data_IF_986648797520
#
_entry.id   IF_986648797520
#
_cell.length_a   1.000
_cell.length_b   1.000
_cell.length_c   1.000
_cell.angle_alpha   90.00
_cell.angle_beta   90.00
_cell.angle_gamma   90.00
#
_symmetry.space_group_name_H-M   'P 1'
#
loop_
_entity.id
_entity.type
_entity.pdbx_description
1 polymer ?
#
# COMPACT_ATOMS: atom_id res chain seq x y z
N UNK A 1 -14.59 -2.65 21.12
CA UNK A 1 -13.67 -3.48 21.50
C UNK A 1 -12.95 -2.46 22.44
N UNK A 2 -12.65 -2.80 23.42
CA UNK A 2 -11.35 -1.62 24.14
C UNK A 2 -9.88 -1.92 24.68
N UNK A 3 -8.71 -1.16 24.04
CA UNK A 3 -7.48 -1.66 23.75
C UNK A 3 -6.86 -0.28 24.56
N UNK A 4 -5.82 -1.01 24.79
CA UNK A 4 -4.50 -0.26 26.07
C UNK A 4 -3.05 -0.74 25.24
N UNK A 5 -2.70 0.58 24.90
CA UNK A 5 -1.52 0.12 24.07
C UNK A 5 -0.39 0.39 25.61
N UNK A 6 0.72 -0.34 25.80
CA UNK A 6 1.59 0.21 26.87
C UNK A 6 2.90 -0.12 26.31
N UNK A 7 3.71 0.44 26.84
CA UNK A 7 5.38 0.38 26.08
C UNK A 7 6.27 0.81 27.50
N UNK A 8 7.05 0.17 27.98
CA UNK A 8 8.59 0.97 28.43
C UNK A 8 9.08 1.92 28.35
N UNK A 9 8.83 2.65 26.88
CA UNK A 9 9.60 3.61 26.06
C UNK A 9 8.44 4.46 25.80
N UNK A 10 8.56 5.59 25.58
CA UNK A 10 7.96 6.60 24.64
C UNK A 10 7.91 6.21 23.42
N UNK A 11 6.59 6.42 22.77
CA UNK A 11 6.47 6.36 21.39
C UNK A 11 6.42 7.68 20.72
N UNK A 12 6.01 8.47 21.26
CA UNK A 12 5.06 9.77 20.80
C UNK A 12 6.02 10.93 21.50
N UNK A 13 6.67 10.70 22.69
CA UNK A 13 7.37 12.13 23.22
C UNK A 13 8.11 12.36 22.79
N UNK A 14 8.99 13.65 22.92
CA UNK A 14 9.72 14.70 22.32
C UNK A 14 11.37 13.91 22.21
N UNK A 15 11.49 12.62 22.86
CA UNK A 15 13.06 12.30 22.67
C UNK A 15 12.75 10.82 22.54
N UNK A 16 11.73 10.00 22.09
CA UNK A 16 11.00 8.77 21.81
C UNK A 16 12.39 8.28 20.25
N UNK A 17 12.69 6.81 20.61
CA UNK A 17 13.44 6.37 19.62
C UNK A 17 11.89 6.20 18.69
N UNK A 18 12.76 5.87 17.13
CA UNK A 18 12.34 5.82 15.91
C UNK A 18 11.60 4.22 15.78
N UNK A 19 12.27 3.55 17.26
CA UNK A 19 12.10 2.18 17.68
C UNK A 19 11.47 1.63 19.17
N UNK A 20 10.05 0.87 19.18
CA UNK A 20 9.84 0.64 20.39
C UNK A 20 9.15 -0.78 20.78
N UNK A 21 9.18 -0.98 22.12
CA UNK A 21 8.71 -2.09 21.92
C UNK A 21 7.25 -1.84 22.40
N UNK A 22 6.16 -2.22 21.94
CA UNK A 22 4.87 -2.22 22.63
C UNK A 22 4.12 -3.30 23.02
N UNK A 23 3.18 -3.16 23.93
CA UNK A 23 2.27 -4.00 24.76
C UNK A 23 0.82 -3.86 24.16
N UNK A 24 0.38 -4.42 23.89
CA UNK A 24 -1.72 -4.24 23.50
C UNK A 24 -2.21 -5.10 24.12
N UNK A 25 -3.25 -5.09 25.14
CA UNK A 25 -3.94 -5.45 25.72
C UNK A 25 -5.33 -4.99 25.57
N UNK A 26 -6.44 -5.77 25.61
CA UNK A 26 -7.56 -5.15 25.55
C UNK A 26 -9.11 -6.27 25.52
N UNK A 27 -9.81 -6.30 25.72
CA UNK A 27 -10.97 -6.66 25.05
C UNK A 27 -11.30 -7.18 24.24
N UNK A 28 -11.49 -8.39 23.30
CA UNK A 28 -11.82 -9.04 22.44
C UNK A 28 -12.77 -10.18 22.67
N UNK A 29 -14.01 -9.78 21.32
CA UNK A 29 -14.98 -10.85 21.19
C UNK A 29 -15.13 -11.87 20.18
N UNK A 30 -14.74 -13.36 20.29
CA UNK A 30 -14.99 -14.27 19.57
C UNK A 30 -16.32 -14.57 19.64
N UNK A 31 -16.78 -14.74 17.98
CA UNK A 31 -18.26 -15.28 17.65
C UNK A 31 -17.52 -16.41 17.61
N UNK A 32 -18.69 -17.62 18.74
CA UNK A 32 -18.78 -18.83 18.09
C UNK A 32 -19.37 -19.54 17.03
N UNK A 33 -20.21 -18.86 16.36
CA UNK A 33 -20.96 -19.32 15.03
C UNK A 33 -19.27 -19.01 13.85
N UNK A 34 -18.65 -19.12 14.27
CA UNK A 34 -17.63 -19.00 13.21
C UNK A 34 -16.08 -19.48 14.28
N UNK A 35 -16.36 -21.46 14.22
CA UNK A 35 -15.35 -21.73 15.22
C UNK A 35 -13.87 -22.12 14.24
N UNK A 36 -13.30 -21.18 13.40
CA UNK A 36 -12.38 -21.15 12.55
C UNK A 36 -11.50 -19.90 12.36
N UNK A 37 -10.43 -20.49 12.25
CA UNK A 37 -9.35 -18.87 12.02
C UNK A 37 -10.48 -17.93 11.16
N UNK A 38 -10.07 -16.66 11.63
CA UNK A 38 -11.01 -15.51 11.71
C UNK A 38 -9.89 -14.48 11.29
N UNK A 39 -10.06 -13.48 10.10
CA UNK A 39 -9.22 -12.22 10.32
C UNK A 39 -10.11 -11.48 11.64
N UNK A 40 -10.09 -10.84 12.52
CA UNK A 40 -10.33 -9.43 12.93
C UNK A 40 -10.36 -7.95 12.39
N UNK A 41 -11.24 -7.29 12.47
CA UNK A 41 -11.21 -5.97 11.84
C UNK A 41 -12.27 -5.35 12.65
N UNK A 42 -11.55 -3.94 13.23
CA UNK A 42 -12.22 -2.55 13.62
C UNK A 42 -13.33 -2.36 12.66
N UNK A 43 -14.43 -2.85 12.35
CA UNK A 43 -15.38 -2.52 10.97
C UNK A 43 -15.59 -1.26 10.58
N UNK A 44 -15.84 -0.93 11.73
CA UNK A 44 -15.84 0.78 12.01
C UNK A 44 -14.64 1.86 12.91
N UNK A 45 -13.67 1.17 13.53
CA UNK A 45 -13.20 1.91 14.28
C UNK A 45 -11.96 1.87 14.28
N UNK A 46 -11.52 3.08 13.90
CA UNK A 46 -10.15 3.65 13.34
C UNK A 46 -9.66 3.40 15.44
N UNK A 47 -8.52 2.55 15.47
CA UNK A 47 -7.26 2.93 16.17
C UNK A 47 -7.48 4.18 16.06
N UNK A 48 -7.59 5.36 17.45
CA UNK A 48 -7.30 6.37 17.96
C UNK A 48 -6.39 6.46 19.01
N UNK A 49 -5.65 7.01 19.64
CA UNK A 49 -4.91 7.36 21.03
C UNK A 49 -6.00 8.01 21.59
N UNK A 50 -6.16 7.75 22.92
CA UNK A 50 -6.84 8.43 23.98
C UNK A 50 -6.14 8.76 25.03
N UNK A 51 -6.48 9.88 25.78
CA UNK A 51 -5.48 9.86 27.09
C UNK A 51 -6.63 10.04 28.26
N UNK A 52 -6.93 9.10 28.98
CA UNK A 52 -7.82 9.17 30.74
C UNK A 52 -7.72 10.18 31.51
N UNK A 53 -6.11 10.77 31.42
CA UNK A 53 -5.72 11.54 32.79
C UNK A 53 -6.37 12.76 32.46
N UNK A 54 -6.48 13.31 31.29
CA UNK A 54 -7.27 14.52 30.78
C UNK A 54 -8.06 14.70 29.71
N UNK A 55 -8.65 13.69 29.65
CA UNK A 55 -9.77 13.50 28.74
C UNK A 55 -9.29 14.37 27.26
N UNK A 56 -8.91 13.71 26.56
CA UNK A 56 -7.87 14.16 25.03
C UNK A 56 -7.44 12.84 24.33
N UNK A 57 -7.66 13.22 23.17
CA UNK A 57 -7.07 12.07 22.02
C UNK A 57 -5.34 12.17 21.87
N UNK A 58 -4.92 11.92 22.95
CA UNK A 58 -3.79 12.08 22.95
C UNK A 58 -3.16 10.45 23.62
N UNK A 59 -2.04 10.33 23.66
CA UNK A 59 -1.42 9.30 23.70
C UNK A 59 -0.82 9.58 25.15
N UNK A 60 -0.15 8.83 26.13
CA UNK A 60 0.35 9.83 27.96
C UNK A 60 1.50 10.75 27.55
N UNK A 61 2.37 9.93 26.53
CA UNK A 61 3.16 10.78 26.35
C UNK A 61 3.21 12.07 25.47
N UNK A 62 2.10 12.61 25.31
CA UNK A 62 1.77 13.77 24.78
C UNK A 62 1.72 13.50 23.42
N UNK A 63 1.72 12.28 22.37
CA UNK A 63 1.79 12.60 21.10
C UNK A 63 0.52 12.22 21.01
N UNK A 64 0.33 11.42 19.65
CA UNK A 64 -1.37 10.74 19.53
C UNK A 64 -0.62 10.05 17.79
N UNK A 65 -2.22 9.33 17.97
CA UNK A 65 -2.08 8.25 16.60
C UNK A 65 -3.47 7.83 16.34
N UNK A 66 -3.62 8.02 14.85
CA UNK A 66 -5.20 6.99 14.55
C UNK A 66 -4.70 6.42 13.21
N UNK A 67 -5.37 5.27 12.95
CA UNK A 67 -5.25 4.09 12.33
C UNK A 67 -5.72 3.27 12.26
N UNK A 68 -4.88 1.67 11.45
CA UNK A 68 -5.77 0.75 11.03
C UNK A 68 -5.22 -0.50 12.09
N UNK A 69 -5.75 -1.00 12.94
CA UNK A 69 -5.31 -2.62 13.35
C UNK A 69 -6.11 -3.66 12.70
N UNK A 70 -5.97 -4.84 12.42
CA UNK A 70 -6.25 -5.89 11.58
C UNK A 70 -5.46 -7.12 11.63
N UNK A 71 -5.81 -8.20 11.68
CA UNK A 71 -5.23 -9.40 12.54
C UNK A 71 -5.95 -10.79 12.03
N UNK A 72 -5.21 -12.00 12.57
CA UNK A 72 -5.81 -12.92 12.91
C UNK A 72 -5.86 -13.60 13.55
N UNK A 73 -7.39 -14.06 14.22
CA UNK A 73 -7.44 -15.16 15.09
C UNK A 73 -7.64 -16.19 15.42
N UNK A 74 -6.39 -17.42 15.67
CA UNK A 74 -6.14 -18.70 15.38
C UNK A 74 -6.69 -19.17 16.18
N UNK A 75 -7.90 -20.08 16.04
CA UNK A 75 -8.32 -20.76 17.09
C UNK A 75 -7.62 -22.10 17.75
N UNK A 76 -7.22 -22.01 19.16
CA UNK A 76 -6.47 -23.01 19.83
C UNK A 76 -7.25 -23.83 20.93
N UNK A 77 -6.55 -24.82 21.80
CA UNK A 77 -7.15 -25.56 22.37
C UNK A 77 -8.06 -24.44 23.41
N UNK A 78 -9.18 -25.34 24.15
CA UNK A 78 -9.71 -24.91 24.62
C UNK A 78 -9.70 -23.21 26.09
N UNK A 79 -9.97 -22.56 25.88
CA UNK A 79 -9.90 -21.26 26.45
C UNK A 79 -8.45 -19.91 25.68
N UNK A 80 -8.26 -20.33 24.86
CA UNK A 80 -6.30 -19.77 24.24
C UNK A 80 -7.00 -19.89 22.93
N UNK A 81 -6.87 -18.39 22.06
CA UNK A 81 -6.35 -17.93 20.63
C UNK A 81 -5.05 -17.89 20.70
N UNK A 82 -4.56 -17.99 19.79
CA UNK A 82 -3.66 -17.31 18.80
C UNK A 82 -3.13 -15.89 18.49
N UNK A 83 -2.98 -15.21 18.42
CA UNK A 83 -3.07 -13.73 17.58
C UNK A 83 -2.09 -13.24 17.27
N UNK A 84 -2.04 -12.57 16.06
CA UNK A 84 -1.30 -12.23 15.32
C UNK A 84 -2.02 -10.65 14.50
N UNK A 85 -1.17 -9.30 14.68
CA UNK A 85 -1.84 -8.27 14.12
C UNK A 85 -0.67 -7.85 13.73
N UNK A 86 -1.20 -6.47 12.18
CA UNK A 86 -0.44 -5.90 12.16
C UNK A 86 -1.13 -4.61 12.31
N UNK A 87 -0.93 -3.45 12.80
CA UNK A 87 -1.02 -2.02 13.27
C UNK A 87 0.08 -1.15 12.43
N UNK A 88 -1.00 -0.30 11.38
CA UNK A 88 -0.20 1.13 10.92
C UNK A 88 -1.43 2.20 11.20
N UNK A 89 -0.35 3.24 11.68
CA UNK A 89 -1.30 4.21 12.04
C UNK A 89 -0.51 5.80 11.53
N UNK A 90 -1.34 6.90 11.54
CA UNK A 90 -0.37 8.05 11.24
C UNK A 90 -0.21 8.55 12.44
N UNK A 91 0.65 9.22 12.76
CA UNK A 91 1.29 9.81 14.01
C UNK A 91 1.45 11.32 14.36
N UNK A 92 1.05 11.97 15.13
CA UNK A 92 1.44 13.32 15.42
C UNK A 92 2.55 13.53 16.75
N UNK A 93 3.82 13.61 16.84
CA UNK A 93 4.63 13.57 18.26
C UNK A 93 4.43 14.87 18.94
N UNK A 94 4.81 14.90 20.26
CA UNK A 94 4.29 16.03 21.43
C UNK A 94 5.14 17.34 20.72
N UNK A 95 6.10 17.07 19.57
CA UNK A 95 7.16 18.53 18.41
C UNK A 95 6.56 18.49 17.54
N UNK A 96 5.08 18.13 17.39
CA UNK A 96 3.88 18.00 15.95
C UNK A 96 5.50 17.72 14.48
N UNK A 97 5.80 16.77 14.87
CA UNK A 97 6.41 15.45 14.05
C UNK A 97 5.12 15.31 13.45
N UNK A 98 5.03 14.61 12.37
CA UNK A 98 4.13 13.92 11.77
C UNK A 98 4.91 12.79 10.80
N UNK A 99 3.97 11.43 10.87
CA UNK A 99 4.58 10.40 10.22
C UNK A 99 3.38 8.98 10.29
N UNK A 100 4.45 8.06 9.86
CA UNK A 100 3.62 6.83 10.05
C UNK A 100 4.37 5.96 11.14
N UNK A 101 3.90 4.90 12.05
CA UNK A 101 4.04 3.95 12.76
C UNK A 101 3.38 2.58 12.22
N UNK A 102 4.25 2.11 12.15
CA UNK A 102 4.24 0.17 11.81
C UNK A 102 4.47 -0.19 12.95
N UNK A 103 3.37 -1.00 13.09
CA UNK A 103 3.75 -2.48 13.77
C UNK A 103 3.32 -3.95 14.08
N UNK A 104 4.27 -5.14 14.46
CA UNK A 104 3.88 -6.56 14.14
C UNK A 104 3.72 -7.10 15.54
N UNK A 105 2.31 -7.50 16.03
CA UNK A 105 2.22 -8.09 17.19
C UNK A 105 1.96 -9.44 17.13
N UNK A 106 2.44 -10.15 18.28
CA UNK A 106 1.55 -11.43 18.21
C UNK A 106 1.47 -11.53 19.42
N UNK A 107 0.39 -12.61 20.32
CA UNK A 107 0.50 -12.54 21.44
C UNK A 107 -1.09 -14.21 21.52
N UNK A 108 -1.34 -13.72 22.98
CA UNK A 108 -2.95 -14.86 23.19
C UNK A 108 -3.96 -14.04 23.38
N UNK A 109 -5.27 -14.59 23.18
CA UNK A 109 -6.67 -14.45 23.48
C UNK A 109 -6.93 -15.29 24.31
N UNK A 110 -7.83 -15.22 26.00
CA UNK A 110 -8.53 -15.86 26.79
C UNK A 110 -9.43 -15.65 27.04
N UNK A 111 -10.36 -16.39 26.18
CA UNK A 111 -11.64 -16.79 26.27
C UNK A 111 -12.55 -17.48 27.44
N UNK A 112 -13.55 -16.93 28.08
CA UNK A 112 -14.47 -18.13 28.69
C UNK A 112 -15.57 -18.36 27.99
N UNK A 113 -15.88 -19.72 27.90
CA UNK A 113 -17.51 -20.42 27.07
C UNK A 113 -18.43 -19.63 28.06
N UNK A 114 -19.08 -18.77 27.66
CA UNK A 114 -20.63 -18.29 28.35
C UNK A 114 -21.56 -18.18 27.27
N UNK A 115 -21.75 -19.28 26.26
CA UNK A 115 -22.64 -19.28 25.07
C UNK A 115 -22.74 -18.92 24.35
N UNK A 116 -23.92 -18.29 23.82
CA UNK A 116 -23.81 -16.85 22.43
C UNK A 116 -23.09 -15.85 22.17
N UNK A 117 -21.91 -15.32 23.04
CA UNK A 117 -20.60 -14.60 22.88
C UNK A 117 -19.67 -14.90 23.87
N UNK A 118 -18.32 -15.14 23.32
CA UNK A 118 -17.37 -15.20 23.77
C UNK A 118 -16.63 -14.13 24.47
N UNK A 119 -16.93 -13.52 25.40
CA UNK A 119 -15.64 -12.04 25.63
C UNK A 119 -14.71 -12.66 26.39
N UNK A 120 -13.20 -12.31 25.60
CA UNK A 120 -12.22 -12.68 26.61
C UNK A 120 -10.85 -11.40 26.57
N UNK A 121 -10.12 -11.57 27.37
CA UNK A 121 -9.15 -10.48 27.31
C UNK A 121 -8.02 -11.02 26.24
N UNK A 122 -7.30 -10.49 25.91
CA UNK A 122 -6.10 -10.10 24.88
C UNK A 122 -4.64 -9.80 25.29
N UNK A 123 -3.32 -10.07 24.69
CA UNK A 123 -2.41 -9.68 25.46
C UNK A 123 -1.43 -10.28 23.95
N UNK A 124 -0.82 -8.87 23.75
CA UNK A 124 0.16 -9.61 21.99
C UNK A 124 1.15 -8.21 22.66
N UNK A 125 2.42 -8.46 22.30
CA UNK A 125 3.72 -7.61 22.31
C UNK A 125 4.28 -7.86 20.73
N UNK A 126 4.82 -6.66 20.58
CA UNK A 126 5.90 -6.97 19.46
C UNK A 126 7.00 -5.39 19.23
N UNK A 127 6.88 -4.89 18.30
CA UNK A 127 7.94 -3.89 17.74
C UNK A 127 7.51 -2.74 17.40
N UNK A 128 7.44 -1.78 17.54
CA UNK A 128 6.59 -0.47 16.86
C UNK A 128 7.39 0.19 16.01
N UNK A 129 7.76 0.57 14.51
CA UNK A 129 8.82 1.45 13.88
C UNK A 129 8.24 2.62 13.25
N UNK A 130 8.84 3.68 13.83
CA UNK A 130 7.98 5.07 13.05
C UNK A 130 8.78 5.90 12.14
N UNK A 131 8.05 6.16 11.13
CA UNK A 131 9.30 6.67 9.85
C UNK A 131 8.09 8.28 10.26
N UNK A 132 9.28 9.44 10.55
CA UNK A 132 8.98 10.61 10.27
C UNK A 132 9.02 11.14 9.03
N UNK A 133 7.92 11.83 8.54
CA UNK A 133 7.52 12.13 7.19
C UNK A 133 7.43 13.92 6.99
N UNK A 134 7.03 14.23 8.13
CA UNK A 134 7.16 15.89 8.30
C UNK A 134 7.63 16.27 9.31
N UNK A 135 8.11 17.65 9.63
CA UNK A 135 8.69 18.21 10.61
C UNK A 135 7.66 19.42 10.90
N UNK A 136 6.84 19.68 11.85
CA UNK A 136 6.29 20.69 12.48
C UNK A 136 4.79 20.78 11.34
N UNK A 137 4.01 19.58 11.61
CA UNK A 137 2.90 19.76 10.48
C UNK A 137 1.61 21.17 11.03
N UNK A 138 2.08 21.40 12.10
CA UNK A 138 1.01 22.73 12.50
C UNK A 138 -0.13 22.64 12.97
N UNK A 139 -0.62 20.82 13.20
CA UNK A 139 -1.41 20.26 13.75
C UNK A 139 -1.19 20.14 15.17
N UNK A 140 -1.92 20.40 16.36
CA UNK A 140 -1.65 19.75 17.71
C UNK A 140 -1.96 18.21 17.64
N UNK A 141 -1.56 17.77 18.35
CA UNK A 141 -1.68 16.07 18.63
C UNK A 141 -2.92 15.56 19.12
N UNK A 142 -3.76 16.36 20.07
CA UNK A 142 -4.88 16.23 20.15
C UNK A 142 -6.17 16.66 19.13
N UNK A 143 -5.67 17.16 18.24
CA UNK A 143 -6.48 17.11 16.77
C UNK A 143 -6.50 16.71 15.72
N UNK A 144 -5.46 15.64 15.71
CA UNK A 144 -4.91 14.76 14.87
C UNK A 144 -6.46 13.73 14.57
N UNK A 145 -7.08 13.68 15.50
CA UNK A 145 -8.60 12.93 15.35
C UNK A 145 -9.65 13.29 14.44
N UNK A 146 -9.44 14.98 14.16
CA UNK A 146 -10.21 16.14 13.35
C UNK A 146 -9.18 15.96 11.77
N UNK A 147 -8.27 15.77 11.88
CA UNK A 147 -6.70 16.21 10.56
C UNK A 147 -6.58 15.28 9.46
N UNK A 148 -7.60 14.38 9.18
CA UNK A 148 -7.00 13.63 8.57
C UNK A 148 -8.09 13.46 7.18
N UNK A 149 -8.08 13.09 5.97
CA UNK A 149 -8.99 13.00 4.93
C UNK A 149 -8.82 11.28 4.84
N UNK A 150 -9.99 10.89 4.35
CA UNK A 150 -10.66 8.74 4.15
C UNK A 150 -10.90 9.16 2.73
N UNK A 151 -10.27 8.10 2.03
CA UNK A 151 -10.95 7.70 0.47
C UNK A 151 -11.27 6.27 0.46
N UNK A 152 -12.53 6.04 0.06
CA UNK A 152 -12.67 4.77 -0.28
C UNK A 152 -12.70 3.76 -1.70
N UNK A 153 -10.91 3.41 -2.12
CA UNK A 153 -11.06 2.96 -3.43
C UNK A 153 -11.27 1.58 -3.05
N UNK A 154 -12.51 1.59 -4.48
CA UNK A 154 -13.52 0.84 -5.04
C UNK A 154 -12.67 -0.10 -6.03
N UNK A 155 -12.31 -1.16 -6.12
CA UNK A 155 -12.33 -2.03 -7.02
C UNK A 155 -13.41 -3.68 -6.94
N UNK A 156 -13.07 -4.35 -8.69
CA UNK A 156 -13.65 -5.53 -8.78
C UNK A 156 -12.06 -6.10 -8.70
N UNK A 157 -11.83 -7.45 -8.28
CA UNK A 157 -10.67 -8.02 -8.30
C UNK A 157 -10.53 -8.91 -9.15
N UNK A 158 -10.03 -8.34 -11.01
CA UNK A 158 -9.88 -10.28 -11.40
C UNK A 158 -8.45 -10.63 -10.82
N UNK A 159 -8.40 -11.34 -9.85
CA UNK A 159 -7.53 -12.48 -9.50
C UNK A 159 -6.64 -13.24 -10.67
N UNK A 160 -5.29 -12.46 -10.67
CA UNK A 160 -4.59 -13.41 -11.57
C UNK A 160 -3.16 -13.87 -10.57
N UNK A 161 -3.01 -15.32 -10.88
CA UNK A 161 -1.74 -15.98 -9.32
C UNK A 161 -2.05 -16.99 -9.27
N UNK A 162 -1.36 -17.88 -8.53
CA UNK A 162 -1.52 -19.53 -7.84
C UNK A 162 -2.59 -18.75 -6.75
N UNK A 163 -2.78 -17.90 -6.15
CA UNK A 163 -4.21 -17.67 -5.47
C UNK A 163 -5.21 -17.09 -6.58
N UNK A 164 -5.94 -18.03 -6.72
CA UNK A 164 -7.58 -17.50 -7.54
C UNK A 164 -8.33 -17.32 -6.27
N UNK A 165 -8.55 -15.77 -6.00
CA UNK A 165 -9.67 -15.12 -5.24
C UNK A 165 -10.97 -15.37 -6.18
N UNK A 166 -11.92 -16.62 -5.80
CA UNK A 166 -12.94 -17.14 -6.96
C UNK A 166 -13.76 -15.73 -7.37
N UNK A 167 -13.82 -15.70 -8.51
CA UNK A 167 -14.71 -14.96 -9.86
C UNK A 167 -16.15 -15.24 -9.37
N UNK A 168 -16.51 -15.78 -8.61
CA UNK A 168 -17.98 -15.79 -8.07
C UNK A 168 -17.66 -15.63 -6.57
N UNK A 169 -17.34 -14.67 -5.75
CA UNK A 169 -17.36 -14.58 -4.31
C UNK A 169 -16.40 -13.77 -3.73
N UNK A 170 -16.02 -12.54 -3.81
CA UNK A 170 -15.27 -11.46 -3.38
C UNK A 170 -16.95 -10.72 -2.91
N UNK A 171 -17.61 -11.44 -2.19
CA UNK A 171 -19.15 -10.99 -2.08
C UNK A 171 -19.28 -9.35 -0.85
N UNK A 172 -18.98 -8.89 -1.55
CA UNK A 172 -18.80 -6.98 -0.91
C UNK A 172 -18.04 -6.28 -1.52
N UNK A 173 -18.16 -5.53 -2.36
CA UNK A 173 -17.40 -4.45 -3.05
C UNK A 173 -15.84 -4.26 -1.99
N UNK A 174 -14.82 -5.31 -2.83
CA UNK A 174 -13.32 -5.00 -1.82
C UNK A 174 -12.61 -3.07 -2.06
N UNK A 175 -13.19 -2.83 -1.01
CA UNK A 175 -13.04 -1.91 -0.55
C UNK A 175 -11.15 -1.59 -0.01
N UNK A 176 -10.16 -0.65 -0.42
CA UNK A 176 -8.94 -0.47 0.34
C UNK A 176 -8.93 1.18 0.86
N UNK A 177 -9.41 1.39 2.17
CA UNK A 177 -9.37 2.60 2.99
C UNK A 177 -8.23 3.41 2.79
N UNK A 178 -8.06 4.33 2.25
CA UNK A 178 -7.18 5.03 2.13
C UNK A 178 -7.15 6.04 3.58
N UNK A 179 -6.22 6.69 4.13
CA UNK A 179 -6.29 7.37 5.34
C UNK A 179 -4.63 8.24 4.96
N UNK A 180 -4.94 9.93 4.60
CA UNK A 180 -3.42 10.64 4.72
C UNK A 180 -4.10 11.94 5.88
N UNK A 181 -2.69 12.49 6.11
CA UNK A 181 -3.50 13.52 6.99
C UNK A 181 -4.10 14.87 5.64
N UNK A 182 -4.51 15.80 6.53
CA UNK A 182 -5.30 16.97 5.42
C UNK A 182 -4.13 17.80 5.19
N UNK A 183 -3.82 17.66 3.45
CA UNK A 183 -2.67 18.54 2.89
C UNK A 183 -2.00 17.28 2.54
N UNK A 184 -1.48 16.71 3.39
CA UNK A 184 -0.12 15.75 3.01
C UNK A 184 -0.52 14.21 1.92
N UNK A 185 0.36 14.69 1.15
CA UNK A 185 0.25 13.34 0.40
C UNK A 185 1.21 12.29 0.11
N UNK A 186 0.53 11.59 1.34
CA UNK A 186 1.35 10.10 1.87
C UNK A 186 -0.13 10.03 2.92
N UNK A 187 0.08 8.23 3.09
CA UNK A 187 -0.73 8.00 4.03
C UNK A 187 -0.66 6.34 4.32
N UNK A 188 -1.70 5.53 5.24
CA UNK A 188 -1.94 4.46 5.28
C UNK A 188 -3.07 3.86 4.42
N UNK A 189 -3.19 2.57 4.41
CA UNK A 189 -4.37 1.82 3.56
C UNK A 189 -4.57 0.90 4.54
N UNK A 190 -6.00 0.49 4.60
CA UNK A 190 -6.50 -1.11 4.79
C UNK A 190 -7.20 -2.06 3.62
N UNK A 191 -7.29 -2.73 3.14
CA UNK A 191 -7.68 -3.78 2.55
C UNK A 191 -8.43 -5.35 3.25
N UNK A 192 -9.53 -5.60 2.66
CA UNK A 192 -10.12 -7.07 3.52
C UNK A 192 -10.41 -7.47 2.20
N UNK A 193 -9.76 -8.58 2.43
CA UNK A 193 -9.96 -10.13 1.30
C UNK A 193 -10.42 -11.31 1.83
N UNK A 194 -11.02 -11.85 1.28
CA UNK A 194 -11.73 -13.36 1.60
C UNK A 194 -12.48 -14.09 0.15
N UNK A 195 -12.17 -15.48 0.24
CA UNK A 195 -12.58 -16.26 -0.40
C UNK A 195 -12.65 -17.51 -0.05
N UNK A 196 -12.70 -18.38 -1.26
CA UNK A 196 -11.95 -20.30 -1.34
C UNK A 196 -10.91 -20.01 -2.30
N UNK A 197 -10.19 -21.87 -1.77
CA UNK A 197 -9.16 -21.95 -2.44
C UNK A 197 -9.19 -23.59 -2.99
N UNK A 198 -8.51 -23.98 -3.85
CA UNK A 198 -8.58 -25.32 -4.60
C UNK A 198 -7.81 -26.01 -3.33
N UNK A 199 -6.51 -25.50 -3.79
CA UNK A 199 -5.51 -26.43 -2.57
C UNK A 199 -4.61 -25.09 -1.67
N UNK A 200 -3.83 -25.29 -0.99
CA UNK A 200 -2.81 -24.74 -0.27
C UNK A 200 -2.30 -23.84 -0.74
N UNK A 201 -1.71 -22.47 -1.25
CA UNK A 201 -0.70 -21.82 -2.07
C UNK A 201 0.85 -22.91 -1.77
N UNK A 202 1.16 -22.63 -2.88
CA UNK A 202 2.77 -23.04 -3.21
C UNK A 202 3.86 -22.52 -2.17
N UNK A 203 5.04 -22.93 -1.88
CA UNK A 203 6.17 -22.34 -0.97
C UNK A 203 6.49 -20.68 -1.60
N UNK A 204 6.40 -20.67 -2.73
CA UNK A 204 6.47 -19.17 -3.05
C UNK A 204 5.29 -19.09 -3.79
N UNK A 205 4.12 -17.96 -3.48
CA UNK A 205 2.98 -17.69 -4.38
C UNK A 205 3.06 -16.44 -4.77
N UNK A 206 2.62 -16.21 -5.99
CA UNK A 206 1.92 -14.46 -5.97
C UNK A 206 0.47 -14.62 -6.68
N UNK A 207 -0.04 -13.27 -5.92
CA UNK A 207 -1.31 -12.90 -6.37
C UNK A 207 -1.15 -11.18 -6.57
N UNK A 208 -2.44 -10.92 -7.73
CA UNK A 208 -2.53 -9.63 -7.76
C UNK A 208 -4.01 -9.61 -7.93
N UNK A 209 -3.98 -8.01 -7.24
CA UNK A 209 -5.48 -7.31 -7.31
C UNK A 209 -5.74 -5.97 -7.98
N UNK A 210 -6.17 -5.64 -9.09
CA UNK A 210 -6.05 -4.96 -10.00
C UNK A 210 -7.24 -4.47 -10.61
N UNK A 211 -7.93 -3.16 -11.14
CA UNK A 211 -9.36 -2.58 -11.31
C UNK A 211 -9.51 -3.46 -12.56
N UNK A 212 -10.59 -4.36 -12.55
CA UNK A 212 -11.02 -4.87 -13.53
C UNK A 212 -11.53 -3.73 -14.73
N UNK A 213 -11.81 -2.45 -14.24
CA UNK A 213 -11.63 -1.64 -16.02
C UNK A 213 -10.93 -1.96 -16.80
N UNK A 214 -9.77 -2.27 -16.38
CA UNK A 214 -8.48 -2.86 -17.58
C UNK A 214 -9.10 -4.18 -18.01
N UNK A 215 -9.20 -5.08 -17.28
CA UNK A 215 -9.49 -6.52 -17.54
C UNK A 215 -10.34 -6.50 -18.79
N UNK A 216 -11.91 -5.64 -18.42
CA UNK A 216 -13.27 -5.80 -19.24
C UNK A 216 -13.19 -4.60 -20.07
N UNK A 217 -11.87 -3.64 -20.52
CA UNK A 217 -12.14 -2.31 -21.36
C UNK A 217 -13.29 -1.27 -21.05
N UNK A 218 -13.75 -1.06 -20.09
CA UNK A 218 -14.89 -0.44 -19.52
C UNK A 218 -14.03 0.47 -18.72
N UNK A 219 -13.34 1.66 -18.73
CA UNK A 219 -12.86 2.67 -18.05
C UNK A 219 -14.08 3.62 -17.20
N UNK A 220 -14.51 2.88 -16.07
CA UNK A 220 -15.71 3.29 -15.05
C UNK A 220 -15.12 4.63 -14.76
N UNK A 221 -13.64 4.47 -14.44
CA UNK A 221 -12.60 5.14 -12.81
C UNK A 221 -11.74 6.35 -13.47
N UNK A 222 -11.91 7.28 -12.68
CA UNK A 222 -10.82 8.51 -13.20
C UNK A 222 -9.73 7.80 -12.32
N UNK A 223 -9.44 6.49 -11.68
CA UNK A 223 -8.26 5.57 -11.10
C UNK A 223 -7.64 4.20 -11.75
N UNK A 224 -6.65 4.12 -12.13
CA UNK A 224 -5.90 2.82 -12.02
C UNK A 224 -4.83 2.55 -10.76
N UNK A 225 -5.05 1.52 -10.62
CA UNK A 225 -4.34 0.81 -9.43
C UNK A 225 -3.84 -0.29 -9.85
N UNK A 226 -3.00 -1.45 -9.26
CA UNK A 226 -2.64 -2.27 -8.98
C UNK A 226 -1.84 -2.81 -7.68
N UNK A 227 -2.12 -3.47 -6.82
CA UNK A 227 -1.61 -4.53 -6.32
C UNK A 227 -0.96 -6.21 -6.24
N UNK A 228 0.49 -5.96 -6.32
CA UNK A 228 0.77 -6.96 -6.28
C UNK A 228 1.49 -8.11 -4.56
N UNK A 229 0.61 -8.95 -4.94
CA UNK A 229 1.49 -10.23 -3.21
C UNK A 229 2.34 -11.06 -3.54
N UNK A 230 3.65 -11.35 -3.05
CA UNK A 230 4.14 -12.15 -3.15
C UNK A 230 4.11 -13.08 -1.44
N UNK A 231 4.18 -13.78 -1.08
CA UNK A 231 4.39 -14.99 0.14
C UNK A 231 4.39 -16.01 0.31
N UNK A 232 4.76 -16.62 1.25
CA UNK A 232 5.68 -18.61 1.53
C UNK A 232 4.65 -19.16 1.63
N UNK A 233 4.68 -20.43 2.10
CA UNK A 233 3.41 -20.84 2.02
C UNK A 233 2.36 -21.15 2.90
N UNK A 234 1.42 -21.14 3.13
CA UNK A 234 0.01 -21.07 4.19
C UNK A 234 0.13 -22.26 4.86
N UNK A 235 0.75 -22.52 6.61
CA UNK A 235 0.97 -23.20 7.58
C UNK A 235 0.22 -22.81 8.79
N UNK A 236 -0.62 -23.64 9.72
CA UNK A 236 -0.99 -23.62 10.62
C UNK A 236 -1.79 -23.12 11.18
N UNK A 237 -3.24 -22.72 9.79
CA UNK A 237 -4.36 -22.01 9.72
C UNK A 237 -4.38 -20.58 9.09
N UNK A 238 -2.80 -20.21 9.03
CA UNK A 238 -1.99 -18.85 8.77
C UNK A 238 -1.34 -18.76 7.45
N UNK A 239 -1.84 -17.65 6.64
CA UNK A 239 -0.64 -16.99 5.81
C UNK A 239 -0.51 -15.78 5.70
N UNK A 240 1.06 -15.40 4.78
CA UNK A 240 1.46 -14.47 5.25
C UNK A 240 1.82 -13.74 3.71
N UNK A 241 1.71 -12.52 3.31
CA UNK A 241 3.00 -11.65 1.97
C UNK A 241 2.65 -10.35 2.47
N UNK A 242 4.08 -10.09 1.77
CA UNK A 242 3.98 -8.65 1.52
C UNK A 242 3.53 -7.83 0.07
N UNK A 243 3.11 -6.50 0.15
CA UNK A 243 2.75 -6.10 -1.22
C UNK A 243 3.42 -4.83 -1.43
N UNK A 244 3.31 -4.73 -2.99
CA UNK A 244 3.83 -4.00 -3.82
C UNK A 244 2.78 -3.37 -5.01
N UNK A 245 2.64 -2.11 -4.47
CA UNK A 245 1.36 -1.75 -5.52
C UNK A 245 1.88 -0.12 -6.56
N UNK A 246 1.14 0.53 -7.22
CA UNK A 246 1.08 1.41 -7.53
C UNK A 246 -0.68 2.27 -7.85
N UNK A 247 -0.70 3.37 -8.29
CA UNK A 247 -1.72 4.01 -8.92
C UNK A 247 -1.66 5.17 -9.66
N UNK A 248 -2.92 5.58 -9.70
CA UNK A 248 -2.74 6.89 -10.70
C UNK A 248 -4.22 6.81 -10.72
N UNK A 249 -4.52 8.63 -10.30
CA UNK A 249 -5.93 9.27 -10.27
C UNK A 249 -6.20 10.62 -11.05
N UNK A 250 -7.84 10.97 -11.61
CA UNK A 250 -7.67 11.94 -12.02
C UNK A 250 -8.68 12.86 -11.23
N UNK A 251 -9.61 12.05 -10.02
CA UNK A 251 -10.36 12.53 -9.37
C UNK A 251 -10.53 14.07 -9.03
N UNK A 252 -9.47 14.49 -8.34
CA UNK A 252 -8.87 15.66 -7.78
C UNK A 252 -7.67 16.13 -8.69
N UNK A 253 -6.20 16.11 -7.72
CA UNK A 253 -5.39 16.86 -8.48
C UNK A 253 -5.20 15.03 -9.04
N UNK A 254 -4.56 15.40 -10.96
CA UNK A 254 -3.81 14.08 -11.38
C UNK A 254 -2.60 13.90 -10.38
N UNK A 255 -2.35 12.65 -10.19
CA UNK A 255 -1.06 12.12 -9.10
C UNK A 255 -1.36 10.38 -9.71
N UNK A 256 -0.34 10.52 -9.36
CA UNK A 256 0.32 8.78 -8.95
C UNK A 256 0.99 8.34 -7.62
N UNK A 257 0.91 7.19 -7.59
CA UNK A 257 1.65 6.29 -5.86
C UNK A 257 2.42 4.93 -6.36
N UNK A 258 3.15 5.20 -5.07
CA UNK A 258 3.73 3.67 -5.19
C UNK A 258 3.09 3.60 -3.44
N UNK A 259 2.75 2.10 -3.66
CA UNK A 259 2.16 1.10 -2.15
C UNK A 259 2.83 0.00 -1.60
N UNK A 260 3.24 0.21 -0.56
CA UNK A 260 3.56 -1.15 0.31
C UNK A 260 3.08 -1.46 1.46
N UNK A 261 3.20 -2.88 1.17
CA UNK A 261 1.72 -3.42 2.72
C UNK A 261 2.45 -5.02 3.06
N UNK A 262 1.64 -5.18 4.05
CA UNK A 262 1.71 -6.62 4.35
C UNK A 262 0.19 -7.57 4.55
N UNK A 263 0.08 -8.06 4.09
CA UNK A 263 -1.30 -9.16 4.02
C UNK A 263 -0.97 -10.19 5.19
N UNK A 264 -1.92 -10.55 6.25
CA UNK A 264 -2.22 -11.59 7.34
C UNK A 264 -3.31 -12.40 6.82
N UNK A 265 -3.33 -13.52 6.54
CA UNK A 265 -4.98 -14.70 6.46
C UNK A 265 -4.62 -15.31 7.21
N UNK A 266 -6.23 -15.52 8.10
CA UNK A 266 -6.70 -16.35 8.48
C UNK A 266 -6.91 -17.94 7.24
N UNK A 267 -7.08 -19.20 7.62
CA UNK A 267 -7.43 -19.88 6.47
C UNK A 267 -8.22 -21.21 7.12
N UNK A 268 -9.05 -21.87 6.45
CA UNK A 268 -9.07 -23.09 7.43
C UNK A 268 -9.60 -24.42 6.48
N UNK A 269 -8.69 -25.25 6.53
CA UNK A 269 -8.21 -26.64 5.54
C UNK A 269 -9.71 -27.16 5.19
N UNK A 270 -10.44 -27.41 6.43
CA UNK A 270 -11.87 -27.99 5.97
C UNK A 270 -12.87 -27.31 5.21
N UNK A 271 -12.12 -26.21 4.66
CA UNK A 271 -13.93 -25.20 4.23
C UNK A 271 -12.82 -24.65 3.24
N UNK A 272 -11.98 -25.30 2.45
CA UNK A 272 -11.22 -25.12 1.08
C UNK A 272 -11.91 -24.31 0.19
N UNK A 273 -13.31 -24.86 -0.04
CA UNK A 273 -13.85 -24.15 -1.48
C UNK A 273 -15.45 -23.36 -0.88
N UNK A 274 -15.23 -23.28 0.76
CA UNK A 274 -16.38 -22.39 1.07
C UNK A 274 -15.92 -20.72 0.52
N UNK A 275 -17.39 -20.13 -0.05
CA UNK A 275 -16.77 -18.70 0.17
C UNK A 275 -16.00 -17.56 1.05
N UNK A 276 -15.82 -18.61 2.30
CA UNK A 276 -15.07 -17.73 3.01
C UNK A 276 -13.99 -18.79 4.00
N UNK A 277 -13.81 -19.72 2.60
CA UNK A 277 -12.54 -20.86 3.11
C UNK A 277 -10.91 -20.15 3.79
N UNK A 278 -11.20 -18.83 3.61
CA UNK A 278 -10.07 -17.98 4.03
C UNK A 278 -10.15 -16.28 3.92
N UNK A 279 -9.73 -15.81 4.60
CA UNK A 279 -9.86 -14.08 5.18
C UNK A 279 -8.75 -13.57 5.59
N UNK A 280 -8.54 -12.52 4.95
CA UNK A 280 -6.93 -11.73 5.02
C UNK A 280 -7.69 -10.07 5.40
N UNK A 281 -6.51 -9.56 6.20
CA UNK A 281 -6.10 -8.11 6.16
C UNK A 281 -4.95 -7.64 5.75
N UNK A 282 -5.26 -6.86 4.75
CA UNK A 282 -3.98 -6.01 4.35
C UNK A 282 -3.74 -4.53 4.67
N UNK A 283 -2.69 -4.21 5.41
CA UNK A 283 -2.54 -2.94 5.93
C UNK A 283 -1.22 -2.26 5.31
N UNK A 284 -1.26 -1.01 5.09
CA UNK A 284 0.34 -0.58 4.58
C UNK A 284 0.37 0.90 4.43
N UNK A 285 1.04 1.61 3.77
CA UNK A 285 1.89 2.92 3.11
C UNK A 285 1.84 3.22 1.79
N UNK A 286 1.24 4.39 1.27
CA UNK A 286 1.72 4.84 -0.04
C UNK A 286 2.31 5.76 0.05
N UNK A 287 2.98 6.89 -0.86
CA UNK A 287 3.43 7.51 -1.35
C UNK A 287 3.01 7.86 -2.40
N UNK A 288 2.49 9.59 -3.01
CA UNK A 288 2.44 10.48 -4.35
C UNK A 288 3.82 10.43 -4.49
N UNK A 289 4.01 10.02 -5.99
CA UNK A 289 5.11 10.08 -6.59
C UNK A 289 5.81 10.90 -6.70
N UNK A 290 6.27 11.97 -6.07
CA UNK A 290 7.20 12.84 -5.90
C UNK A 290 7.61 13.23 -4.45
N UNK A 291 6.65 12.81 -3.75
CA UNK A 291 6.83 12.90 -1.95
C UNK A 291 7.88 11.21 -1.96
N UNK A 292 7.54 10.57 -2.71
CA UNK A 292 8.79 9.44 -2.87
C UNK A 292 9.90 9.46 -2.99
N UNK A 293 10.10 9.92 -4.42
CA UNK A 293 11.25 10.52 -5.15
C UNK A 293 12.05 11.69 -3.97
N UNK A 294 11.61 12.77 -3.68
CA UNK A 294 12.03 13.64 -2.42
C UNK A 294 12.65 12.60 -1.56
N UNK A 295 12.02 11.87 -1.17
CA UNK A 295 12.37 10.55 0.38
C UNK A 295 13.56 9.88 -0.05
N UNK A 296 13.26 9.31 -1.53
CA UNK A 296 14.59 8.40 -2.07
C UNK A 296 15.85 8.94 -2.36
N UNK A 297 15.83 10.53 -2.89
CA UNK A 297 16.70 11.14 -3.19
C UNK A 297 17.81 11.12 -1.96
N UNK A 298 17.26 11.44 -0.11
CA UNK A 298 18.23 11.83 0.47
C UNK A 298 18.62 10.19 1.48
N UNK A 299 20.24 9.97 1.94
CA UNK A 299 20.06 9.22 2.94
C UNK A 299 19.32 8.97 4.37
N UNK A 300 18.53 10.69 4.89
CA UNK A 300 17.68 10.63 5.94
C UNK A 300 16.11 9.89 5.51
N UNK A 301 15.92 10.72 4.21
CA UNK A 301 14.47 10.18 3.66
C UNK A 301 14.21 8.74 3.05
N UNK A 302 15.88 8.14 3.07
CA UNK A 302 15.81 6.52 2.97
C UNK A 302 15.43 6.19 4.12
N UNK A 303 16.10 6.77 5.20
CA UNK A 303 16.13 5.92 6.60
C UNK A 303 14.75 5.87 6.95
N UNK A 304 13.92 6.52 6.84
CA UNK A 304 12.36 6.86 6.94
C UNK A 304 11.35 5.85 6.45
N UNK A 305 11.86 6.31 4.81
CA UNK A 305 11.40 4.99 3.94
C UNK A 305 11.62 3.36 4.38
N UNK A 306 12.63 2.86 4.45
CA UNK A 306 13.35 1.82 5.23
C UNK A 306 12.65 0.98 6.14
N UNK A 307 11.95 2.32 7.44
CA UNK A 307 11.74 1.92 8.50
C UNK A 307 9.81 1.42 8.16
N UNK A 308 9.65 1.62 6.91
CA UNK A 308 8.19 1.27 6.49
C UNK A 308 8.03 -0.18 5.30
N UNK A 309 9.23 -0.79 5.45
CA UNK A 309 10.31 -1.68 4.45
C UNK A 309 9.79 -1.35 2.83
N UNK A 310 9.75 0.20 2.62
CA UNK A 310 9.81 0.95 1.27
C UNK A 310 11.15 0.49 0.63
N UNK A 311 11.26 0.05 -0.62
CA UNK A 311 12.23 -0.12 -2.01
C UNK A 311 12.98 1.24 -2.23
N UNK A 312 13.67 1.79 -1.79
CA UNK A 312 13.98 3.36 -1.96
C UNK A 312 15.60 3.83 -2.09
N UNK A 313 16.26 2.02 -2.63
CA UNK A 313 17.74 2.43 -2.52
C UNK A 313 17.78 2.25 -4.29
N UNK A 314 18.52 3.76 -5.10
CA UNK A 314 18.20 3.67 -6.67
C UNK A 314 19.01 2.84 -6.66
N UNK A 315 18.70 2.00 -8.12
CA UNK A 315 19.47 1.12 -8.53
C UNK A 315 19.47 0.73 -10.20
N UNK A 316 19.08 1.88 -10.69
CA UNK A 316 19.06 1.98 -12.34
C UNK A 316 18.20 3.21 -12.36
N UNK A 317 18.65 3.53 -13.50
CA UNK A 317 17.80 5.03 -14.24
C UNK A 317 18.00 5.14 -15.92
N UNK A 318 16.74 5.47 -16.58
CA UNK A 318 16.66 5.32 -18.06
C UNK A 318 15.81 6.50 -18.37
N UNK A 319 16.21 7.24 -19.41
CA UNK A 319 15.24 7.97 -20.06
C UNK A 319 14.70 7.57 -21.22
N UNK A 320 12.76 6.97 -21.27
CA UNK A 320 12.61 6.03 -22.44
C UNK A 320 11.78 7.37 -23.47
N UNK A 321 12.13 7.36 -24.65
CA UNK A 321 11.72 8.03 -25.86
C UNK A 321 10.99 7.04 -26.95
N UNK A 322 10.17 7.78 -27.52
CA UNK A 322 9.50 7.27 -28.75
C UNK A 322 7.79 8.18 -29.32
N UNK A 323 7.42 7.41 -30.49
CA UNK A 323 6.60 8.26 -31.05
C UNK A 323 5.48 7.00 -31.49
N UNK A 324 4.30 7.50 -31.90
CA UNK A 324 3.61 6.60 -32.37
C UNK A 324 2.47 7.63 -33.67
N UNK A 325 1.71 6.93 -34.37
CA UNK A 325 0.81 7.57 -35.24
C UNK A 325 0.36 8.71 -34.12
N UNK A 326 0.45 9.90 -34.80
CA UNK A 326 -0.05 11.19 -34.00
C UNK A 326 0.49 11.48 -32.63
N UNK A 327 1.23 11.24 -32.01
CA UNK A 327 1.56 10.86 -30.94
C UNK A 327 3.37 11.21 -30.67
N UNK A 328 4.03 12.26 -30.27
CA UNK A 328 5.61 12.68 -30.48
C UNK A 328 5.51 12.37 -28.39
N UNK A 329 6.55 11.73 -28.16
CA UNK A 329 7.26 11.30 -27.16
C UNK A 329 9.08 11.39 -27.14
N UNK A 330 9.42 11.66 -28.15
CA UNK A 330 10.57 11.84 -28.52
C UNK A 330 11.32 13.27 -28.70
N UNK A 331 10.46 14.28 -28.92
CA UNK A 331 11.49 15.37 -29.29
C UNK A 331 11.64 15.79 -28.02
N UNK A 332 13.01 16.72 -28.13
CA UNK A 332 13.11 17.68 -27.13
C UNK A 332 13.46 17.01 -25.89
N UNK A 333 12.82 17.47 -24.64
CA UNK A 333 12.23 16.72 -23.50
C UNK A 333 10.94 16.09 -23.53
N UNK A 334 10.68 15.57 -24.42
CA UNK A 334 9.63 14.65 -24.24
C UNK A 334 9.54 13.26 -24.42
N UNK A 335 8.82 12.20 -23.36
CA UNK A 335 9.06 10.68 -23.31
C UNK A 335 8.83 10.83 -21.39
N UNK A 336 9.33 9.61 -21.59
CA UNK A 336 9.35 9.61 -19.48
C UNK A 336 10.57 9.61 -19.38
N UNK A 337 11.27 10.27 -18.93
CA UNK A 337 12.51 10.99 -18.13
C UNK A 337 13.12 10.83 -17.12
N UNK A 338 14.23 10.48 -16.63
CA UNK A 338 14.61 9.95 -14.73
C UNK A 338 13.70 8.80 -14.44
N UNK A 339 13.49 8.00 -15.54
CA UNK A 339 12.87 6.96 -15.27
C UNK A 339 13.93 6.04 -14.21
N UNK A 340 13.94 6.28 -12.62
CA UNK A 340 14.55 5.52 -11.70
C UNK A 340 13.36 4.42 -10.78
N UNK A 341 14.80 3.17 -11.04
CA UNK A 341 14.41 2.24 -10.36
C UNK A 341 15.19 1.80 -8.65
N UNK A 342 14.30 1.27 -7.88
CA UNK A 342 14.54 1.11 -6.83
C UNK A 342 14.53 -0.46 -6.25
N UNK A 343 15.44 -0.41 -5.22
CA UNK A 343 15.45 -1.86 -4.42
C UNK A 343 15.28 -1.79 -2.92
N UNK A 344 15.12 -2.55 -2.09
CA UNK A 344 15.79 -2.53 -0.95
C UNK A 344 16.93 -2.28 -0.03
N UNK A 345 17.93 -2.77 -1.40
CA UNK A 345 19.72 -3.04 -1.42
C UNK A 345 20.10 -2.49 -1.92
N UNK A 346 21.28 -1.67 -2.14
CA UNK A 346 22.18 -1.10 -3.10
C UNK A 346 22.76 -2.51 -4.10
N UNK A 347 22.51 -2.22 -5.37
CA UNK A 347 22.67 -3.50 -6.86
C UNK A 347 21.73 -4.92 -6.01
N UNK A 348 20.41 -4.30 -5.44
CA UNK A 348 20.17 -5.19 -5.43
C UNK A 348 18.49 -5.27 -6.47
N UNK A 349 17.59 -6.45 -7.04
CA UNK A 349 16.67 -6.37 -8.00
C UNK A 349 15.50 -5.04 -7.76
N UNK A 350 15.35 -4.65 -8.61
CA UNK A 350 14.38 -3.26 -8.40
C UNK A 350 13.28 -4.24 -8.29
N UNK A 351 12.32 -3.24 -7.08
CA UNK A 351 11.11 -3.55 -6.77
C UNK A 351 10.10 -2.44 -7.27
N UNK A 352 10.53 -1.40 -7.18
CA UNK A 352 9.72 0.01 -8.02
C UNK A 352 10.27 0.74 -8.59
N UNK A 353 9.42 1.21 -9.36
CA UNK A 353 10.15 2.44 -10.06
C UNK A 353 9.05 3.76 -10.43
N UNK A 354 10.14 5.06 -10.89
CA UNK A 354 9.19 6.16 -10.88
C UNK A 354 9.92 7.01 -11.36
N UNK A 355 8.80 8.14 -12.13
CA UNK A 355 9.48 9.44 -12.69
C UNK A 355 8.35 10.38 -12.04
N UNK A 356 8.93 11.68 -12.43
CA UNK A 356 8.20 13.14 -12.18
C UNK A 356 8.00 13.98 -13.37
N UNK A 357 8.59 12.95 -14.12
CA UNK A 357 8.44 14.03 -15.68
C UNK A 357 8.22 12.59 -16.88
N UNK A 358 6.57 12.72 -17.29
CA UNK A 358 6.17 12.21 -18.72
C UNK A 358 5.39 13.56 -19.38
N UNK A 359 5.73 13.40 -20.38
CA UNK A 359 5.93 14.40 -21.56
C UNK A 359 5.32 14.22 -22.94
N UNK A 360 4.56 15.40 -23.46
CA UNK A 360 4.75 14.61 -24.84
C UNK A 360 3.48 15.58 -25.46
N UNK A 361 3.73 15.93 -26.84
CA UNK A 361 2.42 16.33 -27.96
C UNK A 361 1.76 15.69 -28.83
N UNK A 362 0.58 15.93 -29.18
CA UNK A 362 -0.09 14.84 -30.05
C UNK A 362 -1.10 15.88 -30.94
N UNK A 363 -1.39 14.61 -32.07
CA UNK A 363 -2.12 15.93 -33.08
C UNK A 363 -3.30 15.21 -33.68
N UNK A 364 -3.64 13.73 -33.12
CA UNK A 364 -4.95 13.28 -33.17
C UNK A 364 -5.39 12.75 -31.78
N UNK A 365 -6.44 11.69 -31.55
CA UNK A 365 -6.84 11.21 -30.28
C UNK A 365 -5.90 10.63 -29.97
N UNK A 366 -5.35 10.94 -28.80
CA UNK A 366 -4.22 10.06 -27.71
C UNK A 366 -4.56 9.01 -27.35
N UNK A 367 -5.68 9.01 -26.95
CA UNK A 367 -6.90 8.02 -26.25
C UNK A 367 -6.43 6.58 -26.83
N UNK A 368 -6.08 5.26 -26.03
CA UNK A 368 -5.86 3.90 -26.52
C UNK A 368 -5.07 3.76 -27.80
N UNK A 369 -3.91 5.11 -27.79
CA UNK A 369 -2.94 4.68 -28.66
C UNK A 369 -1.39 4.20 -27.54
N UNK A 370 -1.03 3.20 -28.19
CA UNK A 370 -0.01 2.68 -27.43
C UNK A 370 1.51 3.47 -28.09
N UNK A 371 2.15 3.63 -27.71
CA UNK A 371 3.09 4.80 -28.03
C UNK A 371 4.54 3.79 -27.11
N UNK A 372 5.34 3.00 -28.09
CA UNK A 372 6.24 2.59 -28.19
C UNK A 372 7.56 3.25 -27.77
N UNK A 373 8.34 2.93 -26.63
CA UNK A 373 9.23 3.65 -26.11
C UNK A 373 10.75 3.09 -25.68
N UNK A 374 11.68 3.63 -26.16
CA UNK A 374 12.91 2.89 -26.13
C UNK A 374 13.81 3.69 -25.31
N UNK A 375 15.15 3.21 -24.12
CA UNK A 375 16.12 3.94 -24.21
C UNK A 375 16.93 3.07 -22.77
N UNK A 376 18.14 3.42 -22.58
CA UNK A 376 18.80 2.82 -21.35
C UNK A 376 18.73 0.99 -21.26
N UNK A 377 18.48 0.18 -22.91
CA UNK A 377 18.64 -1.40 -22.76
C UNK A 377 17.27 -1.51 -22.04
N UNK A 378 16.11 -0.54 -21.98
CA UNK A 378 14.60 -0.62 -21.79
C UNK A 378 13.78 -0.18 -23.31
N UNK A 379 12.77 -1.51 -23.28
CA UNK A 379 11.97 -0.83 -23.84
C UNK A 379 10.05 -0.97 -22.93
N UNK A 380 9.33 -0.16 -23.78
CA UNK A 380 8.09 0.27 -22.65
C UNK A 380 6.86 0.49 -23.93
N UNK A 381 5.12 0.51 -23.26
CA UNK A 381 4.63 0.61 -23.99
C UNK A 381 3.73 1.93 -22.88
N UNK A 382 3.91 2.70 -23.37
CA UNK A 382 2.94 3.84 -22.90
C UNK A 382 1.35 3.84 -23.52
N UNK A 383 0.59 4.08 -22.99
CA UNK A 383 -0.81 3.95 -23.72
C UNK A 383 -1.73 4.63 -22.65
N UNK A 384 -2.55 5.65 -23.00
CA UNK A 384 -3.43 6.93 -22.39
C UNK A 384 -4.76 6.60 -22.65
N UNK A 385 -5.08 5.99 -21.48
CA UNK A 385 -6.25 5.61 -21.32
C UNK A 385 -7.61 6.27 -21.44
N UNK A 386 -7.02 7.22 -21.01
CA UNK A 386 -8.31 8.86 -20.40
C UNK A 386 -8.05 10.23 -20.84
N UNK A 387 -8.35 10.66 -21.42
CA UNK A 387 -8.57 12.18 -21.97
C UNK A 387 -9.31 13.24 -21.40
N UNK A 388 -9.50 13.69 -20.73
CA UNK A 388 -10.83 14.58 -20.50
C UNK A 388 -10.58 15.33 -19.33
N UNK A 389 -11.34 16.48 -18.88
CA UNK A 389 -11.15 17.63 -18.31
C UNK A 389 -9.52 18.15 -17.66
N UNK A 390 -9.12 18.41 -19.30
CA UNK A 390 -7.54 18.95 -18.45
C UNK A 390 -6.68 18.04 -17.75
N UNK A 391 -7.31 16.35 -17.79
CA UNK A 391 -6.77 15.29 -17.36
C UNK A 391 -6.29 14.44 -18.01
N UNK A 392 -5.24 13.35 -18.10
CA UNK A 392 -5.12 12.00 -18.62
C UNK A 392 -4.58 11.13 -17.56
N UNK A 393 -4.90 9.91 -18.13
CA UNK A 393 -4.53 8.50 -17.14
C UNK A 393 -4.12 7.60 -18.23
N UNK A 394 -2.97 6.80 -17.74
CA UNK A 394 -2.02 6.10 -18.88
C UNK A 394 -1.50 4.98 -17.99
N UNK A 395 -1.73 3.76 -19.04
CA UNK A 395 -1.24 1.95 -18.39
C UNK A 395 1.00 2.52 -18.83
N UNK A 396 1.45 1.79 -18.32
CA UNK A 396 3.02 1.39 -18.45
C UNK A 396 3.23 0.18 -18.78
N UNK A 397 3.89 -0.29 -19.63
CA UNK A 397 4.32 -2.30 -19.51
C UNK A 397 5.58 -1.76 -20.18
N UNK A 398 6.44 -2.22 -19.24
CA UNK A 398 8.31 -2.86 -20.41
C UNK A 398 8.79 -3.60 -19.54
N UNK A 399 9.96 -3.64 -20.23
CA UNK A 399 10.74 -5.00 -20.14
C UNK A 399 12.83 -4.32 -20.73
N UNK A 400 13.07 -5.43 -20.51
CA UNK A 400 14.57 -5.25 -21.12
C UNK A 400 15.56 -5.25 -20.10
N UNK A 401 16.91 -5.02 -19.96
CA UNK A 401 17.49 -5.17 -19.27
C UNK A 401 18.59 -3.92 -18.66
N UNK A 402 18.62 -3.55 -17.15
CA UNK A 402 19.44 -2.53 -16.63
C UNK A 402 20.63 -2.81 -17.02
N UNK A 403 21.54 -2.18 -17.71
CA UNK A 403 22.94 -1.89 -18.04
C UNK A 403 23.54 -1.54 -16.99
N UNK A 404 23.57 -1.99 -15.88
CA UNK A 404 24.76 -1.55 -14.30
C UNK A 404 25.93 -0.64 -15.50
N UNK A 405 26.24 0.55 -14.60
CA UNK A 405 27.08 1.42 -15.44
C UNK A 405 27.73 2.83 -14.22
N UNK A 406 26.73 3.25 -13.68
CA UNK A 406 26.77 4.57 -12.81
C UNK A 406 27.22 3.97 -11.00
N UNK A 407 27.27 5.70 -10.40
CA UNK A 407 27.37 5.57 -9.21
C UNK A 407 25.75 6.17 -9.07
N UNK A 408 24.94 5.83 -8.24
CA UNK A 408 25.02 4.38 -7.02
C UNK A 408 24.98 2.99 -7.84
N UNK A 409 25.77 2.35 -7.04
CA UNK A 409 25.68 0.88 -8.11
C UNK A 409 24.80 0.24 -8.16
N UNK A 410 24.55 0.00 -9.83
CA UNK A 410 23.38 -0.19 -10.59
C UNK A 410 23.24 -1.76 -10.64
N UNK A 411 21.63 -2.69 -10.46
CA UNK A 411 21.79 -3.61 -10.74
C UNK A 411 22.08 -3.94 -12.09
N UNK A 412 22.39 -5.13 -12.54
CA UNK A 412 22.64 -5.74 -13.56
C UNK A 412 21.65 -6.96 -13.83
N UNK A 413 21.08 -6.56 -15.25
CA UNK A 413 19.78 -8.21 -14.97
C UNK A 413 18.40 -7.37 -16.12
N UNK A 414 18.16 -8.36 -16.07
CA UNK A 414 16.97 -8.62 -16.91
C UNK A 414 15.67 -7.93 -16.28
N UNK A 415 14.84 -7.31 -16.16
CA UNK A 415 13.40 -6.24 -15.85
C UNK A 415 12.21 -6.80 -16.51
N UNK A 416 11.59 -6.85 -15.62
CA UNK A 416 10.24 -6.58 -16.06
C UNK A 416 9.44 -5.33 -15.14
N UNK A 417 8.73 -4.58 -16.18
CA UNK A 417 8.32 -3.36 -14.76
C UNK A 417 6.42 -3.15 -15.51
N UNK A 418 5.53 -2.23 -14.69
CA UNK A 418 5.01 -1.91 -15.14
C UNK A 418 3.76 -0.88 -13.74
N UNK A 419 3.34 -0.21 -14.61
CA UNK A 419 2.70 1.06 -13.93
C UNK A 419 1.65 1.68 -14.45
N UNK A 420 1.32 2.96 -13.72
CA UNK A 420 0.24 3.84 -14.31
C UNK A 420 0.88 5.23 -14.19
N UNK A 421 0.05 5.82 -15.13
CA UNK A 421 0.18 7.50 -15.25
C UNK A 421 -0.43 8.71 -15.00
N UNK A 422 -0.56 9.69 -14.23
CA UNK A 422 -1.64 10.40 -14.89
C UNK A 422 -0.90 12.23 -14.86
N UNK A 423 -1.73 12.70 -15.19
CA UNK A 423 -1.38 13.91 -15.24
C UNK A 423 -2.19 15.32 -16.29
N UNK A 424 -1.77 16.24 -16.33
CA UNK A 424 -2.58 17.64 -16.95
C UNK A 424 -2.33 17.46 -18.60
N UNK A 425 -3.12 17.96 -19.47
CA UNK A 425 -3.06 18.22 -21.06
C UNK A 425 -3.26 19.93 -21.25
N UNK A 426 -2.49 20.43 -22.52
CA UNK A 426 -3.16 21.54 -22.77
C UNK A 426 -3.59 21.42 -24.31
N UNK A 427 -4.62 21.86 -24.91
CA UNK A 427 -5.14 22.18 -26.41
C UNK A 427 -6.57 21.40 -26.27
N UNK A 428 -6.83 20.65 -27.13
CA UNK A 428 -8.60 20.22 -27.52
C UNK A 428 -8.04 18.73 -27.12
N UNK A 429 -9.29 17.67 -27.14
CA UNK A 429 -9.15 16.54 -27.09
C UNK A 429 -8.35 15.62 -28.31
N UNK A 430 -7.85 16.43 -29.48
CA UNK A 430 -7.30 15.38 -30.93
C UNK A 430 -6.20 16.67 -30.85
N UNK A 431 -5.81 17.61 -30.16
CA UNK A 431 -4.26 18.28 -30.41
C UNK A 431 -3.93 18.91 -28.96
N UNK A 432 -2.75 18.52 -29.06
CA UNK A 432 -2.27 19.04 -27.45
C UNK A 432 -0.95 18.92 -26.85
N UNK A 433 -0.88 19.04 -25.48
CA UNK A 433 0.64 18.76 -25.20
C UNK A 433 0.21 18.12 -23.55
N UNK A 434 0.90 17.13 -23.29
CA UNK A 434 0.73 16.53 -22.12
C UNK A 434 1.62 16.75 -21.31
N UNK A 435 1.82 16.60 -19.67
CA UNK A 435 2.88 16.39 -18.46
C UNK A 435 2.15 15.67 -17.63
N UNK A 436 3.03 14.91 -16.60
CA UNK A 436 2.93 14.13 -15.57
C UNK A 436 3.56 13.37 -14.94
N UNK A 437 2.83 12.55 -14.13
CA UNK A 437 3.73 11.52 -13.24
C UNK A 437 3.74 10.33 -13.73
N UNK A 438 4.43 9.45 -13.51
CA UNK A 438 4.56 7.83 -13.37
C UNK A 438 4.90 6.93 -12.23
N UNK A 439 4.13 6.16 -11.57
CA UNK A 439 5.49 5.27 -11.36
C UNK A 439 4.31 3.55 -11.41
N UNK A 440 5.36 3.12 -10.19
CA UNK A 440 4.98 1.46 -10.75
C UNK A 440 5.94 0.52 -9.68
N UNK A 441 5.51 -1.06 -10.40
CA UNK A 441 6.49 -2.30 -9.61
C UNK A 441 7.59 -2.65 -10.31
N UNK A 442 8.54 -3.28 -10.23
CA UNK A 442 9.62 -3.66 -11.42
C UNK A 442 10.08 -5.16 -10.65
N UNK A 443 9.75 -5.87 -11.58
CA UNK A 443 10.52 -7.35 -11.35
C UNK A 443 11.52 -8.03 -12.33
#
# INVERSE_FOLDING_TARGET
MEYHFGSTDSLFGTSSSSTASITLMGKYTRDPSYPWNLVWWGETYQIISFNYFDNTYTAYDGGSFSGYLGGVIRTGTEGIDALDVHWYAIYIDANQNAGIVKANLSGEGFYTDNGSAFEGILKMSGTAQRAELVQGIGILPADLVNSYDTEQVYYAAAASGDITFPTAGISTTPATVLKNLTGENWGIFQGRYYGGYASLPPPNWTAAIEDLTEAAGIFKNNQLFRIEFSGAQWSDGKGYATSLGYGATTQSTPATWVSIGELVAGYDADRANATQGWQAIHTGAWFETNVFLVFADTPAGRAELQRLNVPCVQVGMADLKGAASGIDMSSGSYGMSGVKFFAPTTGGKPQIWATNSVSGAYTSSPVNVSVPLAGGGLTASFTMQQLSASKWLATVNGSGALTGGGNPATYTGSIQFKGAGAGTYTGTTTSGTFSGTAAGIAQ
#
